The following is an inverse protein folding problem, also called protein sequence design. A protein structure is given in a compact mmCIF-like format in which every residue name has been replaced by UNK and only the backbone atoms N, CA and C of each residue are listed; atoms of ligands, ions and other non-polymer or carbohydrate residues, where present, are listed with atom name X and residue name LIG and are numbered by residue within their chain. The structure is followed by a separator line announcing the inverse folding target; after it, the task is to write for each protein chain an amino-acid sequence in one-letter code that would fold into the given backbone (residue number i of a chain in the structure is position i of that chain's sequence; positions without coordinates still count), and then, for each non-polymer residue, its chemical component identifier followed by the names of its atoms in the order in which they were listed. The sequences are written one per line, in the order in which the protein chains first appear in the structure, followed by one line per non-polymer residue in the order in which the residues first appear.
data_IF_652174792779
#
_entry.id   IF_652174792779
#
_cell.length_a   1.000
_cell.length_b   1.000
_cell.length_c   1.000
_cell.angle_alpha   90.00
_cell.angle_beta   90.00
_cell.angle_gamma   90.00
#
_symmetry.space_group_name_H-M   'P 1'
#
loop_
_entity.id
_entity.type
_entity.pdbx_description
1 polymer ?
#
# COMPACT_ATOMS: atom_id res chain seq x y z
N UNK A 1 4.62 -4.52 28.51
CA UNK A 1 3.72 -3.15 27.77
C UNK A 1 3.52 -3.84 26.86
N UNK A 2 2.87 -4.20 26.19
CA UNK A 2 2.07 -4.46 24.77
C UNK A 2 1.31 -4.42 24.42
N UNK A 3 1.52 -3.29 23.26
CA UNK A 3 1.02 -2.03 22.67
C UNK A 3 -0.79 -3.35 22.09
N UNK A 4 -1.73 -3.31 22.12
CA UNK A 4 -2.51 -4.28 21.97
C UNK A 4 -3.79 -3.55 21.49
N UNK A 5 -3.50 -2.74 20.35
CA UNK A 5 -4.63 -1.70 19.91
C UNK A 5 -4.91 -0.84 18.68
N UNK A 6 -4.21 -1.90 17.98
CA UNK A 6 -3.79 -2.23 16.33
C UNK A 6 -4.52 -3.22 15.58
N UNK A 7 -5.43 -2.88 14.90
CA UNK A 7 -6.70 -3.59 14.17
C UNK A 7 -6.61 -5.01 13.98
N UNK A 8 -7.18 -5.70 13.39
CA UNK A 8 -7.04 -7.08 13.55
C UNK A 8 -6.65 -8.00 12.64
N UNK A 9 -5.73 -7.04 11.69
CA UNK A 9 -5.30 -7.32 10.55
C UNK A 9 -3.90 -6.57 11.01
N UNK A 10 -2.47 -6.76 10.88
CA UNK A 10 -1.17 -5.92 11.13
C UNK A 10 -0.83 -6.40 9.23
N UNK A 11 -0.36 -5.04 8.59
CA UNK A 11 0.28 -5.36 7.30
C UNK A 11 1.61 -4.89 7.42
N UNK A 12 2.09 -6.05 7.92
CA UNK A 12 3.52 -5.75 7.83
C UNK A 12 4.31 -6.32 6.39
N UNK A 13 4.79 -5.75 5.90
CA UNK A 13 5.69 -5.57 4.78
C UNK A 13 6.96 -4.96 4.33
N UNK A 14 8.19 -6.35 4.39
CA UNK A 14 9.36 -4.96 4.67
C UNK A 14 9.64 -4.29 3.05
N UNK A 15 10.19 -2.88 3.77
CA UNK A 15 10.65 -2.10 2.74
C UNK A 15 11.59 -2.64 1.52
N UNK A 16 12.32 -3.25 2.01
CA UNK A 16 13.12 -4.05 0.51
C UNK A 16 12.42 -5.13 0.00
N UNK A 17 11.35 -5.68 0.28
CA UNK A 17 10.96 -6.38 -0.53
C UNK A 17 9.74 -5.79 -1.77
N UNK A 18 9.41 -4.20 -1.96
CA UNK A 18 8.95 -3.31 -2.29
C UNK A 18 9.62 -2.61 -3.35
N UNK A 19 9.47 -2.75 -4.92
CA UNK A 19 9.69 -1.89 -5.70
C UNK A 19 8.92 -0.07 -5.88
N UNK A 20 7.48 -0.54 -5.51
CA UNK A 20 7.32 1.10 -5.64
C UNK A 20 6.05 0.84 -4.85
N UNK A 21 5.41 2.19 -4.66
CA UNK A 21 4.47 2.13 -3.69
C UNK A 21 3.70 3.40 -4.37
N UNK A 22 2.63 2.94 -4.31
CA UNK A 22 1.27 4.79 -4.72
C UNK A 22 0.17 4.68 -4.14
N UNK A 23 -0.45 5.72 -3.67
CA UNK A 23 -1.76 6.04 -3.57
C UNK A 23 -2.59 5.97 -4.66
N UNK A 24 -3.79 5.43 -4.91
CA UNK A 24 -4.87 5.64 -5.38
C UNK A 24 -6.27 6.18 -4.62
N UNK A 25 -6.81 7.29 -5.53
CA UNK A 25 -7.79 8.39 -4.90
C UNK A 25 -8.58 7.43 -5.48
N UNK A 26 -9.87 7.21 -4.97
CA UNK A 26 -11.43 6.72 -5.62
C UNK A 26 -12.36 7.94 -5.55
N UNK A 27 -13.16 8.04 -5.62
CA UNK A 27 -14.23 8.85 -6.16
C UNK A 27 -14.90 9.44 -4.69
N UNK A 28 -15.07 8.40 -3.82
CA UNK A 28 -14.53 9.13 -2.43
C UNK A 28 -13.85 9.15 -1.94
N UNK A 29 -13.51 10.47 -1.37
CA UNK A 29 -12.50 10.49 -0.64
C UNK A 29 -12.04 10.08 0.88
N UNK A 30 -13.06 9.53 1.52
CA UNK A 30 -12.33 8.75 2.51
C UNK A 30 -12.00 7.06 1.61
N UNK A 31 -12.48 6.42 0.48
CA UNK A 31 -11.84 5.15 -0.37
C UNK A 31 -10.68 6.11 -1.01
N UNK A 32 -9.84 5.36 -0.45
CA UNK A 32 -8.22 5.37 -1.04
C UNK A 32 -7.95 3.67 -0.45
N UNK A 33 -6.92 3.29 -1.48
CA UNK A 33 -6.33 1.77 -1.76
C UNK A 33 -4.53 2.59 -1.86
N UNK A 34 -3.46 1.52 -1.23
CA UNK A 34 -2.85 1.78 -1.44
C UNK A 34 -2.21 0.28 -2.63
N UNK A 35 -1.20 0.82 -3.29
CA UNK A 35 -0.68 0.10 -4.41
C UNK A 35 0.51 0.04 -4.41
N UNK A 36 0.85 -1.27 -4.16
CA UNK A 36 2.57 -2.39 -3.98
C UNK A 36 2.42 -2.63 -5.14
N UNK A 37 4.22 -2.55 -5.47
CA UNK A 37 4.46 -3.04 -6.56
C UNK A 37 5.69 -3.96 -5.38
N UNK A 38 5.69 -5.38 -5.83
CA UNK A 38 6.75 -6.04 -4.86
C UNK A 38 8.14 -6.23 -5.92
N UNK A 39 9.07 -6.74 -5.61
CA UNK A 39 10.51 -7.13 -6.21
C UNK A 39 10.13 -8.82 -6.34
N UNK A 40 10.71 -9.06 -7.52
CA UNK A 40 11.07 -10.60 -7.56
C UNK A 40 11.64 -11.16 -6.56
N UNK A 41 10.90 -12.25 -5.96
CA UNK A 41 11.43 -12.95 -4.67
C UNK A 41 10.78 -12.91 -3.39
N UNK A 42 9.93 -11.57 -3.39
CA UNK A 42 9.59 -10.80 -2.16
C UNK A 42 8.28 -11.95 -1.55
N UNK A 43 9.03 -11.41 -0.02
CA UNK A 43 8.28 -12.24 0.94
C UNK A 43 6.28 -11.75 1.08
N UNK A 44 5.78 -11.19 0.04
CA UNK A 44 4.26 -10.60 0.27
C UNK A 44 3.27 -11.92 0.29
N UNK A 45 2.48 -11.43 1.99
CA UNK A 45 1.51 -13.09 1.93
C UNK A 45 0.56 -13.29 0.32
N UNK A 46 0.65 -14.44 -0.33
CA UNK A 46 -0.32 -14.59 -1.34
C UNK A 46 -1.47 -14.00 -1.45
N UNK A 47 -2.40 -13.93 -0.27
CA UNK A 47 -3.34 -13.26 -0.27
C UNK A 47 -3.79 -11.95 -0.31
N UNK A 48 -2.86 -11.60 -0.60
CA UNK A 48 -2.52 -9.80 -1.12
C UNK A 48 -2.27 -9.96 -1.71
N UNK A 49 -1.80 -10.87 -2.91
CA UNK A 49 -1.50 -9.89 -4.81
C UNK A 49 -2.38 -10.40 -5.24
N UNK A 50 -2.43 -9.83 -6.31
CA UNK A 50 -3.40 -10.01 -7.73
C UNK A 50 -3.18 -11.14 -8.27
N UNK A 51 -4.16 -11.61 -8.87
CA UNK A 51 -3.24 -13.18 -9.22
C UNK A 51 -3.01 -12.54 -11.05
N UNK A 52 -2.04 -11.55 -11.38
CA UNK A 52 -2.31 -10.94 -12.36
C UNK A 52 -0.23 -11.47 -12.54
N UNK A 53 0.13 -12.72 -13.63
CA UNK A 53 1.08 -13.19 -14.10
C UNK A 53 2.23 -12.27 -14.12
N UNK A 54 3.11 -11.60 -13.33
CA UNK A 54 3.85 -10.98 -13.82
C UNK A 54 5.01 -11.57 -13.54
N UNK A 55 6.09 -11.13 -14.81
CA UNK A 55 7.31 -11.26 -14.65
C UNK A 55 8.13 -10.65 -13.35
N UNK A 56 7.31 -10.15 -12.75
CA UNK A 56 8.16 -8.70 -11.54
C UNK A 56 7.30 -8.87 -10.34
N UNK A 57 7.47 -9.04 -9.07
CA UNK A 57 7.04 -9.42 -7.75
C UNK A 57 5.95 -9.37 -7.36
N UNK A 58 4.76 -9.06 -8.40
CA UNK A 58 3.86 -8.70 -8.24
C UNK A 58 2.93 -7.78 -7.83
N UNK A 59 1.66 -7.49 -7.83
CA UNK A 59 0.87 -5.92 -7.44
C UNK A 59 0.14 -6.20 -6.04
N UNK A 60 -0.26 -5.81 -5.32
CA UNK A 60 -0.75 -5.75 -3.68
C UNK A 60 -1.73 -4.58 -3.98
N UNK A 61 -3.04 -4.71 -3.89
CA UNK A 61 -3.99 -3.28 -3.99
C UNK A 61 -4.92 -3.89 -2.19
N UNK A 62 -4.16 -2.45 -1.56
CA UNK A 62 -4.78 -2.71 0.39
C UNK A 62 -6.26 -1.27 0.51
N UNK A 63 -7.18 -1.51 0.31
CA UNK A 63 -8.44 -0.50 0.90
C UNK A 63 -7.68 -0.61 2.22
N UNK A 64 -8.01 1.19 2.21
CA UNK A 64 -6.92 1.62 4.37
C UNK A 64 -8.57 1.42 4.77
N UNK A 65 -9.91 1.64 4.28
CA UNK A 65 -11.02 1.42 5.18
C UNK A 65 -10.71 0.12 6.26
N UNK A 66 -10.32 -0.64 5.67
CA UNK A 66 -10.19 -1.98 6.54
C UNK A 66 -9.06 -1.98 7.63
N UNK A 67 -7.72 -0.89 7.80
CA UNK A 67 -7.08 -0.58 8.47
C UNK A 67 -7.66 0.33 9.52
N UNK A 68 -8.56 0.89 9.55
CA UNK A 68 -8.41 2.46 10.27
C UNK A 68 -7.53 3.13 10.13
N UNK A 69 -7.46 3.59 9.13
CA UNK A 69 -6.35 4.47 8.58
C UNK A 69 -7.23 5.53 8.03
N UNK A 70 -6.99 6.68 8.68
CA UNK A 70 -8.08 8.12 8.72
C UNK A 70 -7.26 9.31 8.26
N UNK A 71 -6.87 9.21 7.20
CA UNK A 71 -5.80 10.53 6.37
C UNK A 71 -6.62 10.66 5.01
N UNK A 72 -6.24 11.66 5.12
CA UNK A 72 -6.82 12.06 3.11
C UNK A 72 -5.58 11.42 2.20
N UNK A 73 -5.82 11.10 1.63
CA UNK A 73 -5.01 10.54 -0.10
C UNK A 73 -4.10 11.39 -0.20
N UNK A 74 -3.71 12.80 -0.17
CA UNK A 74 -2.54 13.42 -0.38
C UNK A 74 -1.87 13.51 1.08
N UNK A 75 -2.56 13.59 2.39
CA UNK A 75 -1.57 13.39 3.58
C UNK A 75 -1.23 12.25 3.55
N UNK A 76 -1.73 10.96 3.09
CA UNK A 76 -0.73 9.79 2.96
C UNK A 76 0.46 9.81 1.48
N UNK A 77 -0.03 10.79 0.39
CA UNK A 77 0.83 10.16 -0.57
C UNK A 77 2.23 11.09 0.19
N UNK A 78 1.92 12.43 0.17
CA UNK A 78 2.86 13.15 1.21
C UNK A 78 3.83 12.20 1.98
N UNK A 79 3.26 11.28 2.60
CA UNK A 79 4.26 10.44 3.71
C UNK A 79 4.86 9.78 3.15
N UNK A 80 4.18 9.33 2.03
CA UNK A 80 4.97 8.10 1.38
C UNK A 80 6.22 8.78 0.87
N UNK A 81 5.56 10.07 0.08
CA UNK A 81 7.09 10.50 -0.76
C UNK A 81 7.92 10.81 0.45
N UNK A 82 7.64 11.31 1.83
CA UNK A 82 8.77 11.59 2.39
C UNK A 82 9.51 10.04 2.95
N UNK A 83 8.84 9.32 3.25
CA UNK A 83 9.13 7.54 3.62
C UNK A 83 9.73 6.46 2.52
N UNK A 84 9.23 6.73 1.68
CA UNK A 84 9.80 5.14 0.72
C UNK A 84 10.35 6.43 -0.43
N UNK A 85 10.85 7.41 -0.14
CA UNK A 85 11.96 7.98 -1.17
C UNK A 85 11.61 7.77 -2.87
N UNK A 86 12.69 7.03 -3.19
CA UNK A 86 13.09 6.81 -4.51
C UNK A 86 11.91 5.78 -4.90
N UNK A 87 11.29 5.08 -4.20
CA UNK A 87 9.72 3.70 -4.72
C UNK A 87 8.89 4.22 -4.53
N UNK A 88 8.40 5.83 -3.92
CA UNK A 88 7.25 6.37 -4.57
C UNK A 88 6.73 7.02 -6.02
N UNK A 89 5.60 6.47 -5.99
CA UNK A 89 5.04 6.56 -7.18
C UNK A 89 3.95 8.14 -6.80
N UNK A 90 3.96 8.87 -7.62
CA UNK A 90 2.88 9.81 -6.93
C UNK A 90 1.35 9.47 -7.76
N UNK A 91 0.68 9.85 -6.43
CA UNK A 91 -0.71 9.73 -7.15
C UNK A 91 -1.61 9.45 -7.75
N UNK A 92 -1.98 8.46 -8.18
CA UNK A 92 -3.17 8.57 -9.50
C UNK A 92 -4.87 8.81 -8.65
N UNK A 93 -5.41 9.35 -9.83
CA UNK A 93 -6.81 9.36 -9.41
C UNK A 93 -7.65 8.70 -10.56
N UNK A 94 -8.65 7.71 -10.08
CA UNK A 94 -9.59 6.86 -10.89
C UNK A 94 -10.66 7.87 -11.05
N UNK A 95 -10.93 8.00 -12.08
CA UNK A 95 -11.95 8.70 -12.98
C UNK A 95 -13.54 7.70 -13.22
#
# INVERSE_FOLDING_TARGET
MTISAFGRQRLHIPWGDMDRVGVVSLSDPEEHALVLWSRPGAAIPRSMLLPFRRRYGGLCILTLDKYRIKTSPEQMDQALARYAGRRHTQMAMLR
#
